data_IF_043238595954
#
_entry.id   IF_043238595954
#
_cell.length_a   1.000
_cell.length_b   1.000
_cell.length_c   1.000
_cell.angle_alpha   90.00
_cell.angle_beta   90.00
_cell.angle_gamma   90.00
#
_symmetry.space_group_name_H-M   'P 1'
#
loop_
_entity.id
_entity.type
_entity.pdbx_description
1 polymer ?
#
# COMPACT_ATOMS: atom_id res chain seq x y z
N UNK A 1 24.65 0.07 1.02
CA UNK A 1 23.27 0.62 -0.57
C UNK A 1 22.39 0.19 -0.13
N UNK A 2 21.35 1.17 -0.31
CA UNK A 2 19.78 0.14 0.42
C UNK A 2 19.57 -0.15 -1.21
N UNK A 3 18.98 -1.36 -1.27
CA UNK A 3 18.39 -2.24 -1.88
C UNK A 3 17.22 -1.09 -3.07
N UNK A 4 17.53 -1.01 -3.86
CA UNK A 4 16.25 0.51 -4.25
C UNK A 4 15.00 -0.53 -4.09
N UNK A 5 13.75 -0.32 -4.12
CA UNK A 5 12.50 -0.75 -4.22
C UNK A 5 11.97 -1.76 -6.01
N UNK A 6 13.01 -0.95 -6.80
CA UNK A 6 12.74 -1.10 -8.06
C UNK A 6 13.13 -2.53 -8.90
N UNK A 7 14.19 -3.17 -8.20
CA UNK A 7 15.05 -4.29 -8.79
C UNK A 7 14.30 -5.55 -7.36
N UNK A 8 13.10 -5.63 -6.73
CA UNK A 8 12.97 -6.20 -6.08
C UNK A 8 11.59 -6.82 -6.75
N UNK A 9 11.51 -8.26 -7.22
CA UNK A 9 10.64 -8.80 -7.63
C UNK A 9 9.77 -9.62 -7.09
N UNK A 10 8.26 -8.93 -7.69
CA UNK A 10 6.98 -8.98 -7.39
C UNK A 10 5.64 -9.81 -8.10
N UNK A 11 4.75 -10.82 -7.57
CA UNK A 11 3.95 -10.85 -8.92
C UNK A 11 2.97 -10.16 -9.43
N UNK A 12 2.63 -9.49 -10.49
CA UNK A 12 1.19 -8.85 -11.08
C UNK A 12 0.21 -9.93 -10.07
N UNK A 13 -0.86 -9.44 -10.55
CA UNK A 13 -2.13 -10.59 -9.91
C UNK A 13 -2.81 -11.22 -11.20
N UNK A 14 -2.09 -11.35 -12.40
CA UNK A 14 -2.29 -12.44 -13.47
C UNK A 14 -1.33 -13.52 -13.09
N UNK A 15 -0.04 -13.51 -12.02
CA UNK A 15 1.08 -14.70 -11.79
C UNK A 15 2.27 -13.89 -12.38
N UNK A 16 2.25 -13.42 -13.41
CA UNK A 16 3.54 -12.91 -13.75
C UNK A 16 4.53 -12.47 -12.65
N UNK A 17 5.61 -12.76 -12.97
CA UNK A 17 6.89 -12.08 -11.89
C UNK A 17 7.18 -11.17 -12.53
N UNK A 18 7.27 -9.53 -12.06
CA UNK A 18 7.43 -7.91 -12.60
C UNK A 18 8.39 -7.49 -11.90
N UNK A 19 9.68 -6.52 -12.39
CA UNK A 19 10.05 -5.86 -11.10
C UNK A 19 9.29 -4.59 -11.02
N UNK A 20 9.03 -3.36 -10.59
CA UNK A 20 8.75 -2.18 -10.12
C UNK A 20 9.75 -1.10 -10.53
N UNK A 21 10.90 -1.63 -11.64
CA UNK A 21 11.53 -0.71 -12.45
C UNK A 21 10.54 0.03 -13.65
N UNK A 22 9.51 -0.92 -14.26
CA UNK A 22 9.01 -0.44 -14.96
C UNK A 22 7.61 0.81 -15.05
N UNK A 23 7.87 1.28 -13.50
CA UNK A 23 7.45 2.57 -13.10
C UNK A 23 8.07 3.76 -12.52
N UNK A 24 9.49 3.09 -13.16
CA UNK A 24 10.46 4.59 -12.78
C UNK A 24 10.25 5.67 -13.52
N UNK A 25 10.36 6.73 -13.01
CA UNK A 25 10.12 8.50 -13.16
C UNK A 25 9.13 8.36 -12.81
N UNK A 26 7.80 7.42 -12.16
CA UNK A 26 6.43 7.79 -11.34
C UNK A 26 6.71 7.66 -10.32
N UNK A 27 5.62 8.84 -9.44
CA UNK A 27 5.52 8.98 -8.02
C UNK A 27 4.93 7.46 -8.30
N UNK A 28 4.92 6.59 -6.57
CA UNK A 28 4.01 5.77 -6.63
C UNK A 28 4.00 5.64 -4.79
N UNK A 29 2.48 5.40 -4.72
CA UNK A 29 1.74 5.09 -3.71
C UNK A 29 1.92 3.63 -3.37
N UNK A 30 2.18 2.77 -2.74
CA UNK A 30 2.56 1.55 -2.54
C UNK A 30 1.56 1.67 -1.00
N UNK A 31 0.13 0.53 -0.96
CA UNK A 31 -0.73 0.25 -0.51
C UNK A 31 -0.93 -1.37 -0.36
N UNK A 32 -0.99 -1.87 1.22
CA UNK A 32 -0.88 -2.94 1.46
C UNK A 32 -2.75 -3.18 2.05
N UNK A 33 -3.26 -3.77 0.69
CA UNK A 33 -5.04 -4.60 0.79
C UNK A 33 -5.50 -5.16 1.31
N UNK A 34 -7.10 -5.56 1.35
CA UNK A 34 -7.91 -6.01 1.94
C UNK A 34 -8.87 -5.96 1.40
N UNK A 35 -9.91 -7.55 0.94
CA UNK A 35 -11.32 -7.18 0.95
C UNK A 35 -12.25 -7.18 2.02
N UNK A 36 -11.67 -8.00 2.74
CA UNK A 36 -12.89 -8.16 4.43
C UNK A 36 -11.93 -7.25 5.45
N UNK A 37 -11.72 -6.08 5.13
CA UNK A 37 -11.56 -5.01 6.09
C UNK A 37 -12.77 -3.90 6.18
N UNK A 38 -12.26 -3.38 7.80
CA UNK A 38 -13.23 -2.13 7.54
C UNK A 38 -13.15 -1.02 7.48
N UNK A 39 -11.38 -1.01 6.39
CA UNK A 39 -11.19 0.04 5.62
C UNK A 39 -11.19 -0.49 4.52
N UNK A 40 -12.13 -1.20 3.99
CA UNK A 40 -11.85 -1.87 2.46
C UNK A 40 -12.38 -0.74 2.02
N UNK A 41 -13.45 0.40 2.01
CA UNK A 41 -14.17 1.27 1.56
C UNK A 41 -13.10 2.33 0.76
N UNK A 42 -11.83 2.31 1.75
CA UNK A 42 -10.62 2.98 1.40
C UNK A 42 -10.22 3.13 -0.80
N UNK A 43 -10.64 1.90 -1.04
CA UNK A 43 -10.41 1.57 -2.16
C UNK A 43 -11.29 2.86 -3.43
N UNK A 44 -12.60 3.41 -2.88
CA UNK A 44 -12.96 4.60 -3.55
C UNK A 44 -12.14 5.55 -3.43
N UNK A 45 -11.31 5.90 -2.48
CA UNK A 45 -10.57 6.74 -2.11
C UNK A 45 -9.36 6.96 -2.85
N UNK A 46 -8.78 5.82 -3.22
CA UNK A 46 -7.54 5.10 -3.80
C UNK A 46 -7.73 5.58 -5.30
N UNK A 47 -8.73 4.68 -5.75
CA UNK A 47 -8.88 5.41 -6.94
C UNK A 47 -9.32 6.41 -7.99
N UNK A 48 -10.10 7.29 -6.60
CA UNK A 48 -10.54 8.44 -7.15
C UNK A 48 -9.39 9.25 -7.10
N UNK A 49 -8.01 9.18 -6.37
CA UNK A 49 -6.73 9.77 -6.51
C UNK A 49 -6.16 9.13 -7.75
N UNK A 50 -6.31 8.36 -8.01
CA UNK A 50 -5.24 7.70 -9.01
C UNK A 50 -5.86 8.04 -10.19
N UNK A 51 -7.39 8.17 -10.12
CA UNK A 51 -8.04 9.02 -11.52
C UNK A 51 -7.47 10.25 -12.27
N UNK A 52 -7.36 11.38 -10.83
CA UNK A 52 -7.18 12.39 -10.70
C UNK A 52 -5.54 12.86 -11.02
N UNK A 53 -4.70 11.79 -10.87
CA UNK A 53 -3.05 11.75 -11.08
C UNK A 53 -2.28 10.98 -11.44
N UNK A 54 -3.05 9.91 -12.52
CA UNK A 54 -2.20 9.11 -13.26
C UNK A 54 -1.92 9.77 -14.28
N UNK A 55 -2.05 10.65 -14.75
CA UNK A 55 -2.07 11.41 -16.00
C UNK A 55 -0.94 12.29 -15.31
N UNK A 56 -0.84 12.90 -14.80
CA UNK A 56 0.62 13.69 -14.17
C UNK A 56 1.47 12.42 -13.31
N UNK A 57 1.70 11.23 -13.54
CA UNK A 57 2.50 10.53 -13.48
C UNK A 57 2.29 10.06 -11.67
N UNK A 58 1.42 9.87 -11.06
CA UNK A 58 0.95 8.69 -10.00
C UNK A 58 1.07 7.95 -10.70
N UNK A 59 1.34 6.62 -9.62
CA UNK A 59 0.58 5.32 -10.21
C UNK A 59 0.22 4.72 -8.37
N UNK A 60 -0.41 3.99 -8.12
CA UNK A 60 -0.97 3.04 -7.09
C UNK A 60 -1.07 1.72 -7.57
N UNK A 61 0.18 1.35 -6.46
CA UNK A 61 -0.10 -0.48 -6.34
C UNK A 61 -0.66 -0.93 -4.96
N UNK A 62 -1.72 -2.00 -5.29
CA UNK A 62 -2.29 -2.79 -4.52
C UNK A 62 -1.71 -3.96 -4.53
N UNK A 63 -0.73 -4.35 -2.88
CA UNK A 63 -0.87 -5.33 -2.70
C UNK A 63 -1.40 -6.13 -1.31
N UNK A 64 -2.39 -6.99 -1.95
CA UNK A 64 -3.41 -7.73 -1.01
C UNK A 64 -2.77 -8.92 0.00
N UNK A 65 -2.85 -8.86 1.00
CA UNK A 65 -2.18 -9.41 2.30
C UNK A 65 -3.16 -10.02 3.24
N UNK A 66 -2.81 -10.91 3.73
CA UNK A 66 -3.96 -12.33 4.76
C UNK A 66 -3.11 -12.05 6.12
N UNK A 67 -1.86 -11.21 6.26
CA UNK A 67 -1.33 -11.18 7.82
C UNK A 67 -2.30 -10.91 8.52
N UNK A 68 -3.56 -9.61 8.59
CA UNK A 68 -3.86 -8.98 9.42
C UNK A 68 -5.60 -9.67 9.37
N UNK A 69 -5.79 -10.80 10.17
CA UNK A 69 -7.48 -11.18 11.38
C UNK A 69 -7.63 -11.75 9.91
N UNK A 70 -6.59 -12.72 8.69
CA UNK A 70 -7.24 -13.27 7.40
C UNK A 70 -8.07 -12.60 6.85
N UNK A 71 -7.91 -11.56 6.54
CA UNK A 71 -8.95 -10.45 5.62
C UNK A 71 -8.84 -10.16 4.51
N UNK A 72 -8.10 -11.13 3.87
CA UNK A 72 -7.77 -11.44 2.28
C UNK A 72 -7.89 -12.97 2.23
N UNK A 73 -8.83 -13.81 2.40
CA UNK A 73 -8.53 -14.83 1.79
C UNK A 73 -8.66 -15.20 0.43
N UNK A 74 -9.53 -14.87 -0.19
CA UNK A 74 -9.26 -15.10 -1.72
C UNK A 74 -8.12 -15.59 -2.26
N UNK A 75 -8.30 -16.02 -3.50
CA UNK A 75 -7.22 -16.24 -4.61
C UNK A 75 -7.09 -15.18 -5.24
N UNK A 76 -6.29 -14.39 -6.04
CA UNK A 76 -5.71 -13.30 -6.95
C UNK A 76 -6.80 -13.07 -7.67
N UNK A 77 -7.39 -14.18 -8.43
CA UNK A 77 -8.55 -14.22 -9.61
C UNK A 77 -9.73 -13.42 -8.67
N UNK A 78 -10.19 -14.39 -7.47
CA UNK A 78 -10.97 -13.51 -6.48
C UNK A 78 -10.97 -11.64 -6.19
N UNK A 79 -9.89 -12.07 -6.01
CA UNK A 79 -9.35 -10.29 -4.84
C UNK A 79 -9.39 -9.73 -6.23
N UNK A 80 -9.64 -10.36 -7.90
CA UNK A 80 -9.37 -9.35 -9.08
C UNK A 80 -10.82 -8.33 -9.23
N UNK A 81 -11.68 -9.65 -9.16
CA UNK A 81 -12.57 -9.72 -9.28
C UNK A 81 -13.78 -8.48 -8.19
N UNK A 82 -13.27 -8.97 -7.14
CA UNK A 82 -13.92 -8.12 -6.05
C UNK A 82 -13.71 -6.13 -6.22
N UNK A 83 -12.16 -6.10 -6.71
CA UNK A 83 -12.09 -4.97 -6.85
C UNK A 83 -12.63 -4.11 -7.92
N UNK A 84 -13.07 -4.88 -8.63
CA UNK A 84 -13.25 -4.92 -10.22
C UNK A 84 -14.36 -4.44 -9.72
N UNK A 85 -15.21 -5.40 -9.33
CA UNK A 85 -16.80 -5.45 -9.79
C UNK A 85 -17.77 -4.21 -8.09
N UNK A 86 -16.75 -4.27 -6.95
CA UNK A 86 -17.19 -3.22 -6.32
C UNK A 86 -16.74 -1.70 -6.20
N UNK A 87 -16.10 -1.38 -6.28
CA UNK A 87 -14.69 -0.31 -6.37
C UNK A 87 -14.53 0.40 -7.86
N UNK A 88 -14.44 -0.31 -9.13
CA UNK A 88 -13.93 -0.33 -10.26
C UNK A 88 -12.73 0.32 -10.08
N UNK A 89 -11.60 -0.70 -9.20
CA UNK A 89 -10.42 -0.51 -9.44
C UNK A 89 -9.20 -0.47 -10.81
N UNK A 90 -8.74 0.73 -11.17
CA UNK A 90 -8.35 0.70 -12.13
C UNK A 90 -6.59 0.63 -12.17
N UNK A 91 -6.13 1.19 -10.67
CA UNK A 91 -4.79 1.05 -10.76
C UNK A 91 -4.34 -0.56 -10.20
N UNK A 92 -2.97 -0.67 -10.84
CA UNK A 92 -2.13 -2.01 -10.89
C UNK A 92 -2.27 -3.45 -9.34
N UNK A 93 -3.10 -4.07 -9.75
CA UNK A 93 -3.11 -4.94 -8.21
C UNK A 93 -1.65 -6.03 -8.65
N UNK A 94 -1.17 -6.71 -7.38
CA UNK A 94 -0.51 -7.59 -7.42
C UNK A 94 -0.77 -8.96 -6.94
N UNK A 95 0.02 -9.85 -7.04
CA UNK A 95 -0.62 -11.14 -6.04
C UNK A 95 -0.18 -11.08 -4.82
N UNK A 96 -1.35 -11.85 -4.12
CA UNK A 96 -1.20 -11.80 -2.66
C UNK A 96 0.26 -11.73 -1.84
N UNK A 97 0.35 -10.65 -1.05
CA UNK A 97 1.85 -10.84 -0.48
C UNK A 97 2.43 -10.67 1.78
N UNK A 98 3.10 -11.46 1.39
CA UNK A 98 3.42 -11.16 3.15
C UNK A 98 3.93 -9.98 3.19
N UNK A 99 2.93 -9.03 4.70
CA UNK A 99 3.91 -7.54 4.44
C UNK A 99 4.14 -7.43 6.24
N UNK A 100 4.29 -8.61 7.12
CA UNK A 100 4.87 -8.61 8.39
C UNK A 100 4.51 -9.83 8.60
N UNK A 101 5.83 -9.71 10.07
CA UNK A 101 6.49 -11.39 10.44
C UNK A 101 7.56 -12.04 9.81
N UNK A 102 7.77 -12.64 10.38
CA UNK A 102 8.95 -13.47 9.93
C UNK A 102 9.21 -14.03 8.30
N UNK A 103 7.90 -14.10 7.43
CA UNK A 103 7.82 -14.49 6.00
C UNK A 103 7.58 -12.93 5.15
N UNK A 104 7.97 -11.89 6.36
CA UNK A 104 7.78 -10.46 5.43
C UNK A 104 8.53 -10.44 3.98
N UNK A 105 8.01 -10.40 3.04
CA UNK A 105 8.55 -10.22 1.68
C UNK A 105 9.82 -9.19 1.58
N UNK A 106 10.86 -8.79 0.79
CA UNK A 106 11.60 -8.14 1.09
C UNK A 106 11.30 -6.66 0.67
N UNK A 107 10.26 -6.62 -0.49
CA UNK A 107 9.66 -5.30 -0.86
C UNK A 107 9.16 -4.45 0.46
N UNK A 108 8.35 -5.28 1.51
CA UNK A 108 7.89 -4.37 2.57
C UNK A 108 8.87 -4.33 3.68
N UNK A 109 10.09 -5.18 3.80
CA UNK A 109 11.43 -5.46 4.41
C UNK A 109 12.03 -3.88 4.43
N UNK A 110 12.01 -3.49 2.59
CA UNK A 110 12.64 -2.30 2.44
C UNK A 110 12.00 -1.25 2.43
N UNK A 111 10.72 -1.62 2.56
CA UNK A 111 9.70 0.12 2.68
C UNK A 111 9.91 0.44 4.18
N UNK A 112 9.54 -0.92 5.07
CA UNK A 112 9.70 -0.20 6.61
C UNK A 112 11.08 -0.17 6.80
N UNK A 113 11.88 -0.82 6.39
CA UNK A 113 13.57 -0.28 6.81
C UNK A 113 14.08 1.28 6.32
N UNK A 114 13.36 1.52 4.80
CA UNK A 114 13.62 3.05 4.56
C UNK A 114 13.02 3.99 5.56
N UNK A 115 11.06 3.87 5.86
CA UNK A 115 10.75 4.86 6.30
C UNK A 115 10.06 4.07 7.20
N UNK A 116 10.67 4.01 8.96
CA UNK A 116 10.12 3.36 10.17
C UNK A 116 8.90 3.81 10.70
N UNK A 117 8.66 5.17 10.69
CA UNK A 117 7.75 6.10 11.35
C UNK A 117 6.71 6.50 10.30
N UNK A 118 5.50 6.42 10.69
CA UNK A 118 4.29 6.61 9.88
C UNK A 118 3.19 7.72 10.38
N UNK A 119 2.97 8.62 9.41
CA UNK A 119 2.15 10.08 9.67
C UNK A 119 0.52 9.31 9.84
N UNK A 120 0.38 10.33 10.99
CA UNK A 120 -0.81 10.00 11.21
C UNK A 120 -1.81 9.05 11.95
N UNK A 121 -0.93 8.18 12.58
CA UNK A 121 -1.52 7.12 13.20
C UNK A 121 -2.41 7.52 14.40
N UNK A 122 -2.20 8.56 15.08
CA UNK A 122 -3.63 9.31 15.93
C UNK A 122 -3.73 7.99 16.91
N UNK A 123 -4.63 7.80 17.46
CA UNK A 123 -5.24 6.76 17.81
C UNK A 123 -5.75 5.35 17.73
N UNK A 124 -5.68 5.25 16.58
CA UNK A 124 -5.57 3.45 15.60
C UNK A 124 -5.00 2.72 16.41
N UNK A 125 -4.00 2.79 17.03
CA UNK A 125 -3.37 1.13 17.57
C UNK A 125 -3.96 1.50 18.88
N UNK A 126 -4.15 2.44 19.53
CA UNK A 126 -5.23 2.61 20.86
C UNK A 126 -6.48 1.66 20.49
N UNK A 127 -7.37 1.74 19.77
CA UNK A 127 -8.54 1.53 18.90
C UNK A 127 -8.18 0.49 18.52
N UNK A 128 -7.23 -0.67 17.94
CA UNK A 128 -7.49 -1.67 17.35
C UNK A 128 -7.08 -2.76 19.26
N UNK A 129 -5.95 -1.87 20.12
CA UNK A 129 -5.71 -2.84 21.58
C UNK A 129 -6.90 -2.78 22.03
N UNK A 130 -7.66 -1.73 22.57
CA UNK A 130 -9.04 -1.42 22.78
C UNK A 130 -9.75 -2.61 22.70
N UNK A 131 -9.80 -3.23 21.53
CA UNK A 131 -10.77 -4.07 20.87
C UNK A 131 -10.37 -5.16 20.75
N UNK A 132 -9.16 -5.88 21.39
CA UNK A 132 -8.39 -7.09 21.87
C UNK A 132 -7.71 -7.16 20.42
N UNK A 133 -7.23 -6.62 19.89
CA UNK A 133 -6.70 -6.67 18.58
C UNK A 133 -5.15 -6.57 18.30
N UNK A 134 -3.99 -7.49 18.57
CA UNK A 134 -2.90 -7.43 18.39
C UNK A 134 -2.33 -6.59 17.61
N UNK A 135 -1.83 -5.91 17.75
CA UNK A 135 -1.02 -4.80 16.94
C UNK A 135 0.69 -5.07 16.90
N UNK A 136 0.84 -4.84 15.77
CA UNK A 136 2.76 -5.10 15.61
C UNK A 136 3.59 -4.14 16.11
N UNK A 137 4.50 -4.33 16.66
CA UNK A 137 5.37 -3.22 17.11
C UNK A 137 5.91 -2.59 15.96
N UNK A 138 6.39 -0.81 16.05
CA UNK A 138 7.10 -0.03 15.51
C UNK A 138 8.49 -0.75 14.75
N UNK A 139 8.69 -1.05 13.88
CA UNK A 139 8.22 -0.02 12.70
C UNK A 139 7.27 -1.16 11.40
N UNK A 140 7.12 -2.21 11.98
CA UNK A 140 6.41 -3.43 11.48
C UNK A 140 5.34 -2.71 10.74
N UNK A 141 4.57 -3.78 9.42
CA UNK A 141 2.99 -2.72 9.39
C UNK A 141 2.04 -3.32 10.18
N UNK A 142 1.34 -1.71 10.42
CA UNK A 142 0.51 -1.57 11.84
C UNK A 142 -0.98 -2.45 11.48
N UNK A 143 -1.52 -2.36 10.07
CA UNK A 143 -2.98 -3.04 9.71
C UNK A 143 -3.19 -2.72 8.04
N UNK A 144 -4.03 -3.49 7.66
CA UNK A 144 -4.62 -3.38 6.26
C UNK A 144 -4.46 -1.50 5.68
N UNK A 145 -4.27 -1.23 5.00
CA UNK A 145 -4.30 -0.09 4.03
C UNK A 145 -2.99 0.95 4.44
N UNK A 146 -2.18 0.24 4.94
CA UNK A 146 -1.05 1.14 5.41
C UNK A 146 -0.20 1.60 3.90
N UNK A 147 0.16 3.00 3.72
CA UNK A 147 0.70 3.30 2.63
C UNK A 147 2.22 4.23 2.26
N UNK A 148 2.99 4.05 1.49
CA UNK A 148 4.11 4.13 1.04
C UNK A 148 4.33 4.85 -0.10
N UNK A 149 4.51 5.91 0.23
CA UNK A 149 5.12 7.05 -0.95
C UNK A 149 6.57 7.12 -1.40
N UNK A 150 6.64 6.93 -2.89
CA UNK A 150 7.78 6.55 -3.30
C UNK A 150 7.76 7.60 -4.49
N UNK A 151 9.07 8.52 -4.38
CA UNK A 151 9.70 9.45 -5.38
C UNK A 151 9.31 9.18 -6.91
N UNK A 152 10.18 10.04 -7.70
CA UNK A 152 10.45 9.46 -9.04
C UNK A 152 11.51 9.02 -9.22
N UNK A 153 12.93 9.00 -8.26
CA UNK A 153 13.99 8.44 -8.11
C UNK A 153 14.27 6.87 -7.94
N UNK A 154 12.84 6.70 -6.67
CA UNK A 154 12.36 5.58 -6.19
C UNK A 154 12.94 5.44 -4.82
N UNK A 155 12.75 6.50 -4.02
CA UNK A 155 13.06 6.44 -2.77
C UNK A 155 11.73 6.71 -1.96
N UNK A 156 11.85 6.14 -0.82
CA UNK A 156 10.81 6.10 0.49
C UNK A 156 10.63 7.31 0.81
N UNK A 157 9.87 8.23 0.68
CA UNK A 157 9.74 9.72 0.83
C UNK A 157 8.82 9.94 2.17
N UNK A 158 7.38 9.05 2.42
CA UNK A 158 6.44 9.18 3.29
C UNK A 158 6.27 7.31 4.18
N UNK A 159 5.41 7.63 4.96
CA UNK A 159 4.67 6.67 4.94
C UNK A 159 3.43 6.63 5.93
N UNK A 160 1.80 6.48 5.66
CA UNK A 160 0.99 6.56 6.04
C UNK A 160 0.35 6.18 7.29
N UNK A 161 -0.17 6.65 7.80
CA UNK A 161 -1.12 5.43 8.66
C UNK A 161 -2.24 4.60 8.23
N UNK A 162 -2.62 3.28 8.79
CA UNK A 162 -3.81 2.56 7.88
C UNK A 162 -4.70 2.91 7.52
N UNK A 163 -5.96 4.17 9.09
CA UNK A 163 -6.55 5.07 9.02
C UNK A 163 -7.04 6.21 7.49
N UNK A 164 -5.74 6.68 7.55
CA UNK A 164 -6.09 7.96 6.77
C UNK A 164 -6.05 7.49 5.39
N UNK A 165 -7.13 8.32 5.20
CA UNK A 165 -7.66 8.18 3.95
C UNK A 165 -7.15 8.59 2.72
N UNK A 166 -6.88 8.26 1.02
CA UNK A 166 -6.60 9.36 0.51
C UNK A 166 -6.95 10.33 -0.09
N UNK A 167 -7.96 10.57 0.36
CA UNK A 167 -8.38 12.12 0.44
C UNK A 167 -7.80 13.16 1.50
N UNK A 168 -6.82 12.67 2.63
CA UNK A 168 -6.93 13.14 3.99
C UNK A 168 -5.43 14.49 2.92
N UNK A 169 -5.43 15.58 3.36
CA UNK A 169 -4.73 16.55 2.82
C UNK A 169 -2.97 16.29 3.15
N UNK A 170 -2.93 15.21 4.08
CA UNK A 170 -1.57 15.01 4.31
C UNK A 170 -0.80 13.63 2.86
N UNK A 171 -1.83 13.19 2.75
CA UNK A 171 -1.21 12.12 1.78
C UNK A 171 -1.41 13.13 -0.06
N UNK A 172 -2.67 14.17 0.02
CA UNK A 172 -2.78 14.21 -1.11
C UNK A 172 -1.32 15.80 -1.49
N UNK A 173 -0.85 16.22 -0.04
CA UNK A 173 -0.35 17.32 -0.26
C UNK A 173 1.54 17.34 -0.52
N UNK A 174 1.76 15.48 0.38
CA UNK A 174 2.55 14.87 -0.02
C UNK A 174 3.09 13.88 -1.52
N UNK A 175 1.83 13.60 -2.19
CA UNK A 175 1.63 13.19 -3.32
C UNK A 175 1.91 14.13 -4.51
N UNK A 176 1.46 15.51 -4.49
CA UNK A 176 1.33 16.36 -5.31
C UNK A 176 2.74 17.13 -5.57
N UNK A 177 3.32 17.38 -4.31
CA UNK A 177 4.44 17.79 -3.30
C UNK A 177 5.40 17.42 -4.49
N UNK A 178 5.34 15.12 -4.69
CA UNK A 178 6.58 14.95 -5.26
C UNK A 178 6.43 14.62 -6.69
N UNK A 179 5.18 15.06 -7.44
CA UNK A 179 4.49 15.12 -8.70
C UNK A 179 4.98 16.60 -9.45
N UNK A 180 5.02 17.39 -8.50
CA UNK A 180 5.86 18.73 -8.88
C UNK A 180 6.81 19.19 -9.20
N UNK A 181 7.64 17.63 -9.00
CA UNK A 181 9.28 17.94 -9.01
C UNK A 181 10.15 17.50 -10.24
#
# INVERSE_FOLDING_TARGET
>A
MTQSVYHIPVKAISGETVDLDQYKGKVLLIVNTASKCGLTPQYEGLEKLYQAKKDQGLEILGFPANNFKEQEPGSDEEIQQFCSLNYDVHFPLFSKISVAGADKHPLYQALTTAQPERIGEGPFRERLEGLGIPTNPAPEVLWNFEKFLINKNGEVVARFAPNLTADDEQIVKAVEAELAK
#
